data_IF_922338538140
#
_entry.id   IF_922338538140
#
_cell.length_a   1.000
_cell.length_b   1.000
_cell.length_c   1.000
_cell.angle_alpha   90.00
_cell.angle_beta   90.00
_cell.angle_gamma   90.00
#
_symmetry.space_group_name_H-M   'P 1'
#
loop_
_entity.id
_entity.type
_entity.pdbx_description
1 polymer ?
#
# COMPACT_ATOMS: atom_id res chain seq x y z
N UNK A 1 10.46 40.54 39.69
CA UNK A 1 10.37 39.33 38.73
C UNK A 1 11.26 38.48 39.58
N UNK A 2 10.71 37.50 39.67
CA UNK A 2 11.67 36.21 40.23
C UNK A 2 11.72 35.31 39.41
N UNK A 3 13.03 35.22 38.49
CA UNK A 3 13.44 34.23 37.54
C UNK A 3 13.26 32.73 38.41
N UNK A 4 12.48 32.49 37.73
CA UNK A 4 12.68 30.63 38.63
C UNK A 4 14.13 30.04 37.65
N UNK A 5 15.09 29.65 38.60
CA UNK A 5 15.72 28.91 37.65
C UNK A 5 15.61 26.95 37.89
N UNK A 6 14.95 26.58 36.93
CA UNK A 6 14.26 25.32 36.78
C UNK A 6 15.32 24.05 37.28
N UNK A 7 16.69 24.33 37.12
CA UNK A 7 17.87 23.48 37.21
C UNK A 7 18.49 23.67 38.36
N UNK A 8 17.99 24.78 39.34
CA UNK A 8 19.63 24.93 40.42
C UNK A 8 20.07 23.97 41.40
N UNK A 9 19.30 22.92 41.35
CA UNK A 9 19.63 22.08 42.23
C UNK A 9 19.54 20.50 41.49
N UNK A 10 19.88 20.74 39.77
CA UNK A 10 19.49 19.04 39.57
C UNK A 10 20.65 18.05 40.06
N UNK A 11 20.34 17.06 40.21
CA UNK A 11 21.31 15.55 40.58
C UNK A 11 21.27 14.97 39.24
N UNK A 12 22.15 14.72 38.38
CA UNK A 12 22.79 13.25 37.66
C UNK A 12 21.92 12.63 37.81
N UNK A 13 21.77 12.00 38.84
CA UNK A 13 20.38 10.28 38.72
C UNK A 13 19.22 10.78 38.07
N UNK A 14 18.83 12.47 38.35
CA UNK A 14 17.60 13.04 37.28
C UNK A 14 17.64 13.20 36.10
N UNK A 15 18.66 13.23 35.56
CA UNK A 15 19.16 13.28 34.31
C UNK A 15 19.12 12.10 33.88
N UNK A 16 19.60 10.99 33.75
CA UNK A 16 20.20 9.56 33.69
C UNK A 16 18.39 9.14 33.91
N UNK A 17 17.38 9.54 35.15
CA UNK A 17 16.33 8.97 34.85
C UNK A 17 15.63 8.96 34.03
N UNK A 18 15.52 10.62 33.37
CA UNK A 18 14.52 11.57 32.69
C UNK A 18 15.17 11.04 31.25
N UNK A 19 16.25 10.82 30.63
CA UNK A 19 16.95 10.08 29.24
C UNK A 19 16.61 8.60 29.74
N UNK A 20 16.42 7.64 30.68
CA UNK A 20 15.79 6.30 30.05
C UNK A 20 14.08 6.45 30.35
N UNK A 21 13.98 7.46 30.31
CA UNK A 21 11.73 7.52 30.41
C UNK A 21 11.63 7.88 29.06
N UNK A 22 12.42 9.04 28.28
CA UNK A 22 12.62 9.57 27.44
C UNK A 22 12.66 8.55 26.07
N UNK A 23 13.97 7.78 26.49
CA UNK A 23 14.11 6.23 25.62
C UNK A 23 13.28 5.58 25.48
N UNK A 24 12.51 4.99 26.66
CA UNK A 24 12.03 4.31 26.43
C UNK A 24 10.43 4.79 26.03
N UNK A 25 9.87 5.86 25.84
CA UNK A 25 8.72 6.08 25.42
C UNK A 25 8.95 6.45 23.76
N UNK A 26 10.15 6.76 23.54
CA UNK A 26 10.36 7.10 21.90
C UNK A 26 10.56 5.94 21.38
N UNK A 27 10.96 4.70 22.20
CA UNK A 27 10.54 2.96 21.53
C UNK A 27 9.42 2.95 21.31
N UNK A 28 8.61 2.65 22.36
CA UNK A 28 7.15 2.10 22.64
C UNK A 28 6.97 3.37 21.48
N UNK A 29 6.28 4.24 21.30
CA UNK A 29 5.87 4.99 20.21
C UNK A 29 6.69 4.55 18.60
N UNK A 30 7.66 4.51 18.65
CA UNK A 30 8.24 3.79 17.34
C UNK A 30 7.82 2.41 17.01
N UNK A 31 7.84 1.68 17.96
CA UNK A 31 6.85 0.15 17.74
C UNK A 31 5.71 0.53 17.81
N UNK A 32 4.61 1.07 18.00
CA UNK A 32 3.07 1.21 17.73
C UNK A 32 2.88 1.67 16.43
N UNK A 33 4.00 2.93 15.85
CA UNK A 33 3.71 3.37 14.49
C UNK A 33 4.34 2.60 12.97
N UNK A 34 4.90 1.61 13.77
CA UNK A 34 5.56 0.77 12.87
C UNK A 34 4.61 -0.24 12.51
N UNK A 35 3.23 -1.24 13.78
CA UNK A 35 2.53 -1.84 13.74
C UNK A 35 1.32 -0.93 12.85
N UNK A 36 0.89 0.13 13.27
CA UNK A 36 -0.18 0.81 12.85
C UNK A 36 0.00 0.63 11.52
N UNK A 37 1.12 0.89 10.63
CA UNK A 37 1.54 1.31 8.97
C UNK A 37 1.47 -0.39 8.42
N UNK A 38 2.03 -1.37 8.70
CA UNK A 38 1.71 -2.65 9.07
C UNK A 38 0.37 -3.31 8.79
N UNK A 39 -0.68 -2.71 9.68
CA UNK A 39 -2.09 -2.96 9.87
C UNK A 39 -2.44 -2.40 8.96
N UNK A 40 -2.10 -0.84 7.83
CA UNK A 40 -2.78 -0.37 6.78
C UNK A 40 -2.81 -1.01 5.79
N UNK A 41 -1.55 -1.80 5.61
CA UNK A 41 -1.11 -2.48 4.22
C UNK A 41 -1.75 -3.74 4.25
N UNK A 42 -2.18 -4.45 5.49
CA UNK A 42 -2.36 -5.93 5.46
C UNK A 42 -3.88 -5.72 5.16
N UNK A 43 -4.68 -4.73 5.52
CA UNK A 43 -6.21 -4.61 5.05
C UNK A 43 -6.44 -3.76 4.43
N UNK A 44 -5.60 -2.74 3.66
CA UNK A 44 -5.98 -2.61 2.22
C UNK A 44 -6.07 -3.59 0.90
N UNK A 45 -7.07 -3.83 0.73
CA UNK A 45 -7.29 -4.55 -0.17
C UNK A 45 -6.73 -4.44 -1.65
N UNK A 46 -5.24 -4.93 -2.26
CA UNK A 46 -4.70 -5.17 -3.56
C UNK A 46 -6.19 -4.78 -4.65
N UNK A 47 -6.21 -4.12 -5.23
CA UNK A 47 -7.09 -3.49 -6.30
C UNK A 47 -6.94 -4.60 -6.99
N UNK A 48 -8.86 -5.80 -7.10
CA UNK A 48 -8.71 -7.14 -7.73
C UNK A 48 -8.26 -6.83 -9.40
N UNK A 49 -7.55 -7.04 -10.12
CA UNK A 49 -6.50 -7.29 -11.42
C UNK A 49 -7.90 -8.48 -11.55
N UNK A 50 -9.02 -7.82 -12.46
CA UNK A 50 -10.17 -8.39 -12.84
C UNK A 50 -9.66 -8.52 -14.51
N UNK A 51 -8.78 -9.60 -14.77
CA UNK A 51 -9.16 -9.73 -16.62
C UNK A 51 -10.12 -10.80 -16.86
N UNK A 52 -11.10 -9.58 -17.93
CA UNK A 52 -12.33 -9.93 -18.32
C UNK A 52 -11.87 -10.07 -20.12
N UNK A 53 -12.03 -11.40 -20.20
CA UNK A 53 -12.13 -11.75 -21.79
C UNK A 53 -13.34 -11.49 -22.35
N UNK A 54 -13.24 -10.71 -23.43
CA UNK A 54 -15.06 -9.94 -24.26
C UNK A 54 -14.80 -10.45 -25.67
N UNK A 55 -15.11 -11.62 -26.01
CA UNK A 55 -15.20 -12.22 -27.63
C UNK A 55 -15.97 -11.09 -28.32
N UNK A 56 -15.68 -10.64 -29.38
CA UNK A 56 -16.29 -9.89 -30.02
C UNK A 56 -16.34 -10.34 -31.72
N UNK A 57 -17.95 -10.65 -31.72
CA UNK A 57 -17.57 -11.39 -33.38
C UNK A 57 -18.07 -10.43 -34.12
N UNK A 58 -17.62 -9.57 -34.98
CA UNK A 58 -17.91 -8.12 -35.78
C UNK A 58 -17.86 -9.37 -37.48
N UNK A 59 -19.17 -9.41 -38.18
CA UNK A 59 -19.25 -9.98 -39.15
C UNK A 59 -18.85 -11.11 -39.09
N UNK A 60 -17.52 -11.93 -39.94
CA UNK A 60 -16.66 -13.26 -40.16
C UNK A 60 -15.55 -13.06 -39.02
N UNK A 61 -15.37 -11.74 -38.50
CA UNK A 61 -14.08 -11.69 -37.52
C UNK A 61 -14.49 -12.10 -36.69
N UNK A 62 -13.59 -12.76 -35.75
CA UNK A 62 -14.03 -13.30 -34.32
C UNK A 62 -12.58 -12.52 -33.42
N UNK A 63 -12.89 -11.45 -32.59
CA UNK A 63 -11.43 -11.08 -31.93
C UNK A 63 -11.94 -10.92 -30.45
N UNK A 64 -10.64 -11.73 -29.94
CA UNK A 64 -10.74 -11.77 -28.16
C UNK A 64 -9.68 -10.63 -27.35
N UNK A 65 -10.84 -9.84 -27.17
CA UNK A 65 -10.35 -8.65 -26.26
C UNK A 65 -9.97 -9.20 -24.70
N UNK A 66 -9.00 -9.20 -24.36
CA UNK A 66 -8.42 -9.17 -23.17
C UNK A 66 -8.43 -7.45 -22.02
N UNK A 67 -9.24 -7.21 -21.54
CA UNK A 67 -9.65 -5.91 -20.86
C UNK A 67 -8.96 -6.67 -19.17
N UNK A 68 -7.86 -5.70 -19.07
CA UNK A 68 -6.94 -5.74 -17.39
C UNK A 68 -7.77 -4.74 -17.33
N UNK A 69 -8.71 -4.64 -15.72
CA UNK A 69 -8.84 -3.41 -15.15
C UNK A 69 -8.40 -3.81 -13.84
N UNK A 70 -7.50 -2.54 -13.25
CA UNK A 70 -7.45 -2.73 -11.90
C UNK A 70 -7.76 -1.42 -11.00
N UNK A 71 -9.48 -2.17 -10.25
CA UNK A 71 -10.34 -1.28 -9.86
C UNK A 71 -11.32 -0.93 -10.65
N UNK A 72 -11.59 0.21 -10.66
CA UNK A 72 -13.13 1.14 -11.89
C UNK A 72 -11.89 2.06 -13.39
N UNK A 73 -10.56 1.45 -13.17
CA UNK A 73 -10.01 1.58 -14.17
C UNK A 73 -9.17 0.61 -15.07
N UNK A 74 -9.54 0.46 -16.06
CA UNK A 74 -9.38 -0.17 -17.74
C UNK A 74 -7.56 0.03 -17.76
N UNK A 75 -6.41 -0.92 -17.13
CA UNK A 75 -4.96 -0.46 -17.50
C UNK A 75 -5.09 -0.94 -18.22
N UNK A 76 -5.12 -1.80 -19.82
CA UNK A 76 -4.84 -2.70 -21.16
C UNK A 76 -6.02 -2.82 -21.24
N UNK A 77 -6.11 -2.64 -22.43
CA UNK A 77 -7.09 -3.91 -23.61
C UNK A 77 -6.33 -4.18 -24.76
N UNK A 78 -6.14 -5.91 -24.74
CA UNK A 78 -5.46 -6.23 -25.95
C UNK A 78 -6.47 -6.91 -26.59
N UNK A 79 -6.38 -6.74 -27.84
CA UNK A 79 -7.50 -6.97 -29.15
C UNK A 79 -6.93 -8.42 -30.14
N UNK A 80 -6.29 -9.24 -30.11
CA UNK A 80 -6.06 -10.24 -30.78
C UNK A 80 -7.35 -11.06 -31.89
N UNK A 81 -6.93 -11.10 -32.96
CA UNK A 81 -7.81 -11.74 -34.09
C UNK A 81 -7.82 -13.21 -33.58
N UNK A 82 -8.98 -14.27 -33.31
CA UNK A 82 -8.92 -15.43 -33.65
C UNK A 82 -8.82 -15.84 -34.54
N UNK A 83 -8.13 -16.81 -35.32
CA UNK A 83 -7.80 -17.04 -36.64
C UNK A 83 -8.58 -18.97 -36.22
N UNK A 84 -9.94 -18.63 -36.77
CA UNK A 84 -10.96 -19.79 -36.78
C UNK A 84 -10.83 -21.26 -37.12
N UNK A 85 -9.25 -21.93 -37.98
CA UNK A 85 -8.91 -22.90 -37.79
C UNK A 85 -8.01 -23.50 -36.97
N UNK A 86 -7.42 -22.70 -36.16
CA UNK A 86 -6.61 -23.12 -35.08
C UNK A 86 -6.98 -22.67 -33.32
N UNK A 87 -8.13 -21.84 -33.66
CA UNK A 87 -8.20 -20.96 -32.03
C UNK A 87 -6.80 -20.50 -31.58
N UNK A 88 -6.44 -20.52 -32.24
CA UNK A 88 -4.77 -20.01 -31.74
C UNK A 88 -4.86 -17.91 -31.67
N UNK A 89 -4.17 -17.70 -31.04
CA UNK A 89 -3.80 -16.33 -30.48
C UNK A 89 -2.65 -16.12 -31.82
N UNK A 90 -2.29 -15.19 -32.32
CA UNK A 90 -1.67 -14.57 -33.39
C UNK A 90 -1.18 -13.00 -32.80
#
# INVERSE_FOLDING_TARGET
MSIRHPFKDWSVESTIGLLAIIITITLVTGVVGIIGVAFTTLTTPEPAQTVTQERIVTGDVKRLCLVIKTGDHVDAVSCQLIDDITGGME
#
